data_IF_792688781759
#
_entry.id   IF_792688781759
#
_cell.length_a   1.000
_cell.length_b   1.000
_cell.length_c   1.000
_cell.angle_alpha   90.00
_cell.angle_beta   90.00
_cell.angle_gamma   90.00
#
_symmetry.space_group_name_H-M   'P 1'
#
loop_
_entity.id
_entity.type
_entity.pdbx_description
1 polymer ?
#
# COMPACT_ATOMS: atom_id res chain seq x y z
N UNK A 1 -20.63 -4.96 -1.50
CA UNK A 1 -20.30 -5.37 -0.84
C UNK A 1 -18.78 -5.43 -0.61
N UNK A 2 -18.16 -5.47 0.97
CA UNK A 2 -16.97 -5.77 0.93
C UNK A 2 -16.11 -6.94 0.89
N UNK A 3 -15.44 -7.05 0.35
CA UNK A 3 -14.62 -8.86 0.07
C UNK A 3 -13.25 -9.08 0.43
N UNK A 4 -12.97 -9.12 1.42
CA UNK A 4 -11.21 -9.68 2.05
C UNK A 4 -10.57 -10.71 1.00
N UNK A 5 -9.42 -10.20 0.09
CA UNK A 5 -9.19 -11.20 -0.74
C UNK A 5 -7.89 -11.86 -0.34
N UNK A 6 -7.20 -11.08 0.72
CA UNK A 6 -6.45 -11.49 1.87
C UNK A 6 -6.02 -11.20 2.79
N UNK A 7 -5.36 -11.48 4.23
CA UNK A 7 -5.29 -10.75 5.62
C UNK A 7 -4.06 -11.76 6.38
N UNK A 8 -3.51 -11.22 6.91
CA UNK A 8 -2.52 -11.63 7.92
C UNK A 8 -0.94 -11.92 6.59
N UNK A 9 -1.18 -11.02 5.55
CA UNK A 9 0.63 -10.95 5.29
C UNK A 9 1.41 -10.50 5.79
N UNK A 10 2.64 -11.57 5.95
CA UNK A 10 3.66 -10.72 6.81
C UNK A 10 4.20 -9.80 6.00
N UNK A 11 4.31 -8.46 6.47
CA UNK A 11 4.90 -7.05 5.64
C UNK A 11 6.35 -7.06 6.33
N UNK A 12 7.53 -8.16 7.27
CA UNK A 12 8.20 -7.99 7.67
C UNK A 12 9.62 -7.81 6.10
N UNK A 13 9.07 -7.78 4.94
CA UNK A 13 9.85 -8.13 4.24
C UNK A 13 9.92 -7.08 3.31
N UNK A 14 9.10 -5.77 3.98
CA UNK A 14 9.24 -4.36 3.03
C UNK A 14 10.13 -3.93 3.77
N UNK A 15 10.78 -3.94 5.56
CA UNK A 15 11.70 -3.30 6.07
C UNK A 15 12.63 -3.37 6.01
N UNK A 16 13.65 -2.15 6.23
CA UNK A 16 14.75 -1.79 5.52
C UNK A 16 15.82 -2.72 6.08
N UNK A 17 15.32 -3.99 7.43
CA UNK A 17 16.16 -5.11 7.88
C UNK A 17 16.30 -5.61 7.03
N UNK A 18 14.96 -6.14 6.08
CA UNK A 18 15.09 -7.18 5.10
C UNK A 18 15.67 -6.71 3.64
N UNK A 19 14.77 -5.53 3.50
CA UNK A 19 15.05 -4.99 1.71
C UNK A 19 16.44 -4.28 1.73
N UNK A 20 16.79 -4.15 2.25
CA UNK A 20 18.27 -2.95 3.01
C UNK A 20 17.91 -1.34 2.90
N UNK A 21 18.97 -0.53 2.79
CA UNK A 21 18.33 0.58 2.01
C UNK A 21 18.28 1.82 3.59
N UNK A 22 17.65 3.21 3.47
CA UNK A 22 17.43 3.87 4.21
C UNK A 22 15.94 4.27 4.29
N UNK A 23 15.09 3.76 2.99
CA UNK A 23 13.66 4.26 3.03
C UNK A 23 12.68 3.63 3.49
N UNK A 24 11.26 3.85 3.44
CA UNK A 24 10.35 3.01 4.22
C UNK A 24 9.19 2.52 3.21
N UNK A 25 8.39 1.88 3.50
CA UNK A 25 7.51 1.37 2.63
C UNK A 25 6.44 2.41 2.51
N UNK A 26 6.31 2.79 1.14
CA UNK A 26 5.20 3.51 0.34
C UNK A 26 4.00 2.83 0.27
N UNK A 27 2.38 3.73 0.28
CA UNK A 27 1.26 2.85 -0.13
C UNK A 27 0.38 3.91 -1.72
N UNK A 28 0.86 3.49 -2.46
CA UNK A 28 -0.01 4.48 -3.63
C UNK A 28 -0.27 3.46 -4.70
N UNK A 29 -1.24 4.15 -5.27
CA UNK A 29 -2.34 4.51 -6.43
C UNK A 29 -1.46 3.61 -7.52
N UNK A 30 -1.43 2.80 -8.54
CA UNK A 30 -0.22 2.34 -9.27
C UNK A 30 -0.71 1.95 -10.90
N UNK A 31 -0.47 2.08 -12.04
CA UNK A 31 -0.76 1.58 -13.52
C UNK A 31 0.35 1.43 -14.26
N UNK A 32 0.38 0.31 -14.55
CA UNK A 32 1.31 0.03 -16.08
C UNK A 32 0.59 -0.69 -17.23
N UNK A 33 1.26 -0.61 -18.15
CA UNK A 33 0.94 -1.36 -19.35
C UNK A 33 1.95 -2.55 -19.64
N UNK A 34 2.73 -2.57 -18.67
CA UNK A 34 4.03 -3.60 -18.72
C UNK A 34 5.01 -3.40 -19.97
N UNK A 35 5.34 -2.05 -20.32
CA UNK A 35 5.59 -1.64 -21.54
C UNK A 35 5.48 -1.93 -22.92
N UNK A 36 3.74 -1.91 -22.94
CA UNK A 36 3.22 -2.06 -23.88
C UNK A 36 2.08 -0.83 -24.93
N UNK A 37 2.36 -0.69 -25.95
CA UNK A 37 1.32 0.25 -26.12
C UNK A 37 -0.49 0.35 -26.19
N UNK A 38 -0.72 0.69 -25.09
CA UNK A 38 -2.02 1.38 -24.83
C UNK A 38 -2.37 2.65 -24.79
N UNK A 39 -4.18 2.21 -25.20
CA UNK A 39 -4.63 3.35 -25.22
C UNK A 39 -5.92 3.53 -23.79
N UNK A 40 -5.14 2.49 -22.65
CA UNK A 40 -6.38 2.95 -21.48
C UNK A 40 -6.06 4.06 -20.27
N UNK A 41 -6.93 4.13 -19.67
CA UNK A 41 -7.00 5.25 -18.59
C UNK A 41 -7.07 4.40 -17.02
N UNK A 42 -6.49 4.81 -16.29
CA UNK A 42 -6.87 4.82 -15.26
C UNK A 42 -6.84 5.61 -14.30
N UNK A 43 -8.49 6.04 -13.54
CA UNK A 43 -8.44 7.21 -13.09
C UNK A 43 -8.88 7.15 -11.93
N UNK A 44 -8.54 7.81 -10.69
CA UNK A 44 -8.67 7.78 -9.17
C UNK A 44 -9.13 8.68 -8.74
N UNK A 45 -10.38 8.70 -7.98
CA UNK A 45 -11.30 9.54 -7.43
C UNK A 45 -10.57 10.08 -6.17
N UNK A 46 -10.09 9.39 -4.87
CA UNK A 46 -9.37 9.85 -4.01
C UNK A 46 -8.69 8.21 -3.80
N UNK A 47 -7.58 8.51 -2.65
CA UNK A 47 -6.83 7.54 -1.92
C UNK A 47 -7.67 8.25 -0.36
N UNK A 48 -7.50 7.11 0.20
CA UNK A 48 -8.28 7.35 1.78
C UNK A 48 -7.30 6.60 2.96
N UNK A 49 -6.74 6.89 3.66
CA UNK A 49 -5.56 6.79 4.65
C UNK A 49 -6.47 7.20 6.04
N UNK A 50 -6.63 6.15 7.06
CA UNK A 50 -7.01 6.17 8.18
C UNK A 50 -6.47 6.36 9.97
N UNK A 51 -4.95 5.77 9.39
CA UNK A 51 -3.74 5.53 9.92
C UNK A 51 -4.57 4.83 11.59
N UNK A 52 -5.15 4.01 11.56
CA UNK A 52 -6.08 3.38 12.58
C UNK A 52 -4.79 2.67 13.42
N UNK A 53 -3.62 2.88 13.93
CA UNK A 53 -2.84 2.27 14.14
C UNK A 53 -3.24 1.81 16.27
N UNK A 54 -2.90 0.59 16.15
CA UNK A 54 -3.13 0.47 17.80
C UNK A 54 -2.11 1.50 18.90
N UNK A 55 -1.24 1.88 18.45
CA UNK A 55 -0.50 2.79 19.02
C UNK A 55 -0.25 4.46 19.82
N UNK A 56 -1.32 4.86 18.71
CA UNK A 56 -2.04 5.91 18.61
C UNK A 56 -3.82 5.49 19.69
N UNK A 57 -4.20 4.43 20.16
CA UNK A 57 -5.28 4.05 20.61
C UNK A 57 -4.93 4.42 22.32
N UNK A 58 -3.33 4.51 22.87
CA UNK A 58 -3.55 4.54 24.12
C UNK A 58 -3.35 5.87 24.59
N UNK A 59 -3.46 6.84 23.96
CA UNK A 59 -3.07 8.28 24.11
C UNK A 59 -4.18 8.84 24.94
N UNK A 60 -5.46 8.01 25.36
CA UNK A 60 -6.60 9.05 26.18
C UNK A 60 -6.94 8.02 27.31
#
# INVERSE_FOLDING_TARGET
TWNVLKDQVDGKFLSTQVAGGFIGCLVGMYATSSGQPTANTASFKYLKYEGNDPVYKQLK
#
